data_IF_743134408189
#
_entry.id   IF_743134408189
#
_cell.length_a   1.000
_cell.length_b   1.000
_cell.length_c   1.000
_cell.angle_alpha   90.00
_cell.angle_beta   90.00
_cell.angle_gamma   90.00
#
_symmetry.space_group_name_H-M   'P 1'
#
loop_
_entity.id
_entity.type
_entity.pdbx_description
1 polymer ?
#
# COMPACT_ATOMS: atom_id res chain seq x y z
N UNK A 1 -7.97 -11.35 9.66
CA UNK A 1 -7.23 -10.82 8.39
C UNK A 1 -6.03 -10.92 7.58
N UNK A 2 -5.24 -11.36 8.28
CA UNK A 2 -3.95 -12.19 7.49
C UNK A 2 -4.22 -12.96 6.90
N UNK A 3 -5.14 -13.98 7.09
CA UNK A 3 -5.29 -15.03 6.49
C UNK A 3 -6.12 -14.77 5.15
N UNK A 4 -6.35 -13.85 4.64
CA UNK A 4 -7.23 -13.40 3.29
C UNK A 4 -6.04 -13.00 2.57
N UNK A 5 -5.37 -12.42 3.50
CA UNK A 5 -3.87 -11.43 2.41
C UNK A 5 -2.64 -12.75 2.39
N UNK A 6 -2.71 -13.68 2.79
CA UNK A 6 -2.00 -14.80 2.43
C UNK A 6 -2.28 -16.04 1.69
N UNK A 7 -3.25 -15.48 1.02
CA UNK A 7 -3.85 -16.85 0.28
C UNK A 7 -3.10 -16.64 -1.61
N UNK A 8 -3.26 -17.88 -2.48
CA UNK A 8 -2.67 -17.95 -3.37
C UNK A 8 -3.99 -17.47 -4.48
N UNK A 9 -5.03 -18.02 -4.35
CA UNK A 9 -5.96 -17.69 -5.16
C UNK A 9 -7.44 -17.06 -4.61
N UNK A 10 -8.06 -16.24 -5.26
CA UNK A 10 -8.97 -15.30 -5.13
C UNK A 10 -10.33 -16.26 -3.97
N UNK A 11 -10.64 -17.18 -4.72
CA UNK A 11 -11.59 -18.02 -4.05
C UNK A 11 -11.36 -18.24 -2.44
N UNK A 12 -10.24 -18.40 -2.42
CA UNK A 12 -9.56 -18.87 -0.87
C UNK A 12 -9.74 -17.91 0.00
N UNK A 13 -9.65 -16.62 -0.59
CA UNK A 13 -9.37 -15.52 0.55
C UNK A 13 -10.96 -14.92 0.39
N UNK A 14 -11.46 -15.69 -0.49
CA UNK A 14 -13.22 -15.22 -0.45
C UNK A 14 -13.63 -16.20 0.72
N UNK A 15 -13.22 -17.38 0.83
CA UNK A 15 -13.40 -17.77 1.98
C UNK A 15 -12.76 -17.87 3.17
N UNK A 16 -11.70 -17.02 3.38
CA UNK A 16 -11.90 -16.69 4.50
C UNK A 16 -12.32 -15.12 4.94
N UNK A 17 -12.44 -14.82 3.89
CA UNK A 17 -13.35 -13.37 4.43
C UNK A 17 -14.89 -13.75 4.77
N UNK A 18 -15.68 -15.32 4.32
CA UNK A 18 -17.04 -15.30 5.09
C UNK A 18 -16.16 -16.18 6.55
N UNK A 19 -15.43 -16.96 6.52
CA UNK A 19 -15.41 -17.27 7.87
C UNK A 19 -14.74 -16.17 8.97
N UNK A 20 -14.34 -15.13 8.37
CA UNK A 20 -14.11 -13.61 9.30
C UNK A 20 -15.51 -13.01 9.47
N UNK A 21 -16.10 -13.05 8.39
CA UNK A 21 -17.42 -12.42 9.45
C UNK A 21 -18.43 -13.35 9.67
N UNK A 22 -18.87 -14.08 9.95
CA UNK A 22 -19.23 -15.23 10.51
C UNK A 22 -18.43 -15.05 11.91
N UNK A 23 -17.30 -15.15 12.08
CA UNK A 23 -17.03 -14.77 13.74
C UNK A 23 -17.19 -13.47 14.05
N UNK A 24 -17.00 -12.20 13.09
CA UNK A 24 -16.82 -11.34 13.98
C UNK A 24 -18.12 -10.01 13.91
N UNK A 25 -18.86 -10.25 12.80
CA UNK A 25 -20.48 -10.05 12.54
C UNK A 25 -21.02 -9.54 13.42
N UNK A 26 -21.45 -10.13 14.73
CA UNK A 26 -21.47 -9.56 16.15
C UNK A 26 -21.32 -8.42 16.98
N UNK A 27 -19.46 -8.60 16.58
CA UNK A 27 -18.86 -7.78 17.61
C UNK A 27 -18.61 -6.29 16.73
N UNK A 28 -18.51 -6.55 15.19
CA UNK A 28 -17.82 -5.56 14.46
C UNK A 28 -18.55 -5.68 13.16
N UNK A 29 -19.86 -5.02 13.29
CA UNK A 29 -20.72 -5.49 11.77
C UNK A 29 -20.16 -4.27 10.57
N UNK A 30 -19.77 -3.24 11.44
CA UNK A 30 -19.78 -2.35 10.09
C UNK A 30 -18.05 -2.73 9.40
N UNK A 31 -17.05 -2.98 10.29
CA UNK A 31 -16.03 -3.69 9.80
C UNK A 31 -16.31 -5.18 8.75
N UNK A 32 -17.20 -6.08 9.14
CA UNK A 32 -17.40 -6.89 8.09
C UNK A 32 -17.89 -6.29 7.01
N UNK A 33 -18.84 -5.34 6.55
CA UNK A 33 -19.49 -4.75 6.05
C UNK A 33 -18.33 -3.92 5.20
N UNK A 34 -17.58 -3.22 5.61
CA UNK A 34 -16.99 -2.59 4.56
C UNK A 34 -15.55 -3.56 4.22
N UNK A 35 -15.53 -4.75 4.53
CA UNK A 35 -14.54 -5.79 3.64
C UNK A 35 -15.71 -6.09 3.03
N UNK A 36 -16.61 -6.34 3.10
CA UNK A 36 -17.48 -7.43 2.00
C UNK A 36 -17.46 -6.40 0.71
N UNK A 37 -18.05 -5.30 1.58
CA UNK A 37 -17.78 -4.11 0.16
C UNK A 37 -16.71 -3.86 -0.68
N UNK A 38 -15.42 -3.47 0.01
CA UNK A 38 -14.16 -3.57 -0.10
C UNK A 38 -13.41 -4.97 -1.06
N UNK A 39 -13.86 -6.19 -0.63
CA UNK A 39 -13.47 -7.19 -1.00
C UNK A 39 -11.65 -7.17 -2.10
N UNK A 40 -13.19 -7.04 -3.37
CA UNK A 40 -12.34 -7.30 -4.52
C UNK A 40 -11.04 -5.68 -4.89
N UNK A 41 -11.56 -5.07 -4.04
CA UNK A 41 -10.15 -3.85 -4.39
C UNK A 41 -9.55 -4.25 -3.11
N UNK A 42 -9.29 -4.71 -1.84
CA UNK A 42 -8.44 -4.96 -1.34
C UNK A 42 -7.50 -6.05 -1.54
N UNK A 43 -8.18 -7.24 -2.60
CA UNK A 43 -7.96 -8.29 -3.13
C UNK A 43 -7.00 -8.48 -4.39
N UNK A 44 -6.78 -7.54 -4.86
CA UNK A 44 -6.28 -6.97 -6.34
C UNK A 44 -4.76 -7.33 -6.54
N UNK A 45 -4.36 -7.15 -5.78
CA UNK A 45 -3.05 -7.71 -4.94
C UNK A 45 -2.72 -8.77 -5.44
N UNK A 46 -3.57 -9.92 -5.62
CA UNK A 46 -3.57 -11.41 -5.75
C UNK A 46 -3.51 -11.66 -7.63
N UNK A 47 -3.77 -10.51 -8.68
CA UNK A 47 -3.72 -10.39 -9.61
C UNK A 47 -2.04 -10.29 -10.20
N UNK A 48 -0.73 -10.14 -8.74
CA UNK A 48 0.42 -10.09 -9.07
C UNK A 48 1.06 -11.58 -8.78
N UNK A 49 2.72 -11.38 -9.24
CA UNK A 49 3.45 -12.57 -8.76
C UNK A 49 3.43 -12.53 -7.04
N UNK A 50 3.40 -14.20 -6.68
CA UNK A 50 3.64 -13.69 -5.15
C UNK A 50 4.67 -13.21 -4.52
N UNK A 51 5.76 -13.14 -5.01
CA UNK A 51 6.64 -12.87 -4.75
C UNK A 51 6.81 -11.11 -4.32
N UNK A 52 5.73 -10.73 -4.79
CA UNK A 52 6.13 -9.39 -4.59
C UNK A 52 4.81 -8.53 -3.94
N UNK A 53 3.41 -9.63 -3.68
CA UNK A 53 2.74 -9.49 -3.13
C UNK A 53 2.43 -8.64 -1.78
N UNK A 54 3.56 -9.38 -0.85
CA UNK A 54 4.16 -8.87 0.30
C UNK A 54 4.31 -7.62 0.46
N UNK A 55 5.58 -6.76 -0.45
CA UNK A 55 5.30 -5.63 -0.90
C UNK A 55 4.26 -4.55 -1.24
N UNK A 56 3.09 -5.50 -1.44
CA UNK A 56 1.82 -4.31 -1.95
C UNK A 56 1.00 -4.17 -0.90
N UNK A 57 0.39 -5.32 -0.49
CA UNK A 57 -0.37 -5.10 0.93
C UNK A 57 0.19 -4.82 2.39
N UNK A 58 1.72 -5.03 2.49
CA UNK A 58 2.00 -4.08 3.83
C UNK A 58 1.97 -2.53 4.20
N UNK A 59 1.67 -2.26 5.07
CA UNK A 59 1.88 -0.63 5.57
C UNK A 59 2.81 -0.41 5.81
N UNK A 60 4.27 -0.98 6.25
CA UNK A 60 4.86 -0.80 6.30
C UNK A 60 5.84 0.40 6.12
N UNK A 61 5.78 0.55 5.02
CA UNK A 61 6.63 2.35 4.49
C UNK A 61 5.72 3.33 4.99
N UNK A 62 3.96 2.92 4.83
CA UNK A 62 3.72 4.35 4.91
C UNK A 62 3.53 4.63 6.64
N UNK A 63 3.33 3.19 7.30
CA UNK A 63 3.47 3.40 9.14
C UNK A 63 4.86 4.39 9.42
N UNK A 64 6.23 3.59 8.48
CA UNK A 64 7.63 4.03 9.05
C UNK A 64 7.54 5.75 8.07
N UNK A 65 6.98 5.91 7.59
CA UNK A 65 6.90 7.50 7.11
C UNK A 65 6.28 8.14 8.00
N UNK A 66 4.98 7.67 8.44
CA UNK A 66 4.15 8.95 9.39
C UNK A 66 4.67 8.74 10.37
N UNK A 67 5.27 7.40 11.05
CA UNK A 67 6.15 7.57 12.51
C UNK A 67 7.51 8.58 12.03
N UNK A 68 7.95 9.13 10.95
CA UNK A 68 8.70 9.92 10.91
C UNK A 68 8.24 11.48 11.05
N UNK A 69 7.51 11.80 10.10
CA UNK A 69 6.12 12.88 10.15
C UNK A 69 5.71 13.13 11.42
N UNK A 70 5.14 12.29 12.51
CA UNK A 70 5.19 12.39 13.78
C UNK A 70 6.24 12.75 14.41
N UNK A 71 7.43 12.36 14.54
CA UNK A 71 8.35 12.46 15.18
C UNK A 71 8.77 13.92 15.28
N UNK A 72 8.86 14.46 13.47
CA UNK A 72 9.11 15.89 13.35
C UNK A 72 8.39 16.91 13.97
N UNK A 73 7.07 16.59 14.02
CA UNK A 73 5.89 17.52 14.40
C UNK A 73 5.87 17.25 16.10
N UNK A 74 6.13 16.52 16.94
CA UNK A 74 5.79 16.00 18.43
C UNK A 74 6.56 17.36 18.85
N UNK A 75 7.44 18.18 18.52
CA UNK A 75 7.88 18.84 19.41
C UNK A 75 7.85 20.47 19.11
N UNK A 76 6.39 20.55 18.00
CA UNK A 76 5.76 21.49 17.77
C UNK A 76 4.99 22.12 17.98
N UNK A 77 4.20 22.78 19.09
CA UNK A 77 3.26 22.84 19.71
C UNK A 77 2.17 24.01 18.80
N UNK A 78 2.48 24.68 17.48
CA UNK A 78 1.91 25.27 16.51
C UNK A 78 3.13 26.07 15.48
N UNK A 79 2.43 25.84 13.89
CA UNK A 79 3.16 26.43 13.21
C UNK A 79 2.78 27.80 12.71
N UNK A 80 3.80 28.90 12.26
CA UNK A 80 3.16 29.96 12.11
C UNK A 80 1.96 30.18 10.82
N UNK A 81 2.36 29.71 10.12
CA UNK A 81 1.89 29.47 8.40
C UNK A 81 1.83 28.01 7.80
N UNK A 82 0.82 27.60 7.35
CA UNK A 82 0.96 26.48 6.48
C UNK A 82 2.32 25.92 5.93
N UNK A 83 2.64 26.52 4.90
CA UNK A 83 3.76 26.54 4.43
C UNK A 83 5.17 26.21 5.46
N UNK A 84 5.49 27.12 6.91
CA UNK A 84 6.12 26.58 7.68
C UNK A 84 6.01 24.98 7.93
N UNK A 85 4.44 24.37 8.03
CA UNK A 85 4.27 23.16 8.37
C UNK A 85 4.83 22.02 7.09
N UNK A 86 4.64 22.44 5.94
CA UNK A 86 4.91 22.17 4.76
C UNK A 86 6.42 21.85 4.05
N UNK A 87 7.42 22.97 4.81
CA UNK A 87 8.72 22.88 4.87
C UNK A 87 9.10 21.49 4.90
N UNK A 88 8.77 21.71 6.34
CA UNK A 88 9.22 21.04 7.67
C UNK A 88 8.76 19.57 7.13
N UNK A 89 7.64 19.43 6.99
CA UNK A 89 7.54 17.98 6.09
C UNK A 89 8.49 17.22 4.76
N UNK A 90 8.35 18.53 3.70
CA UNK A 90 9.41 18.58 2.62
C UNK A 90 10.81 17.84 3.13
N UNK A 91 11.21 19.11 4.00
CA UNK A 91 12.72 18.77 4.07
C UNK A 91 13.03 17.33 4.98
N UNK A 92 11.67 16.79 5.81
CA UNK A 92 11.88 15.47 6.18
C UNK A 92 11.83 13.85 4.90
N UNK A 93 10.52 14.63 4.14
CA UNK A 93 10.67 13.40 2.78
C UNK A 93 11.96 13.39 1.97
N UNK A 94 13.02 14.80 2.05
CA UNK A 94 14.59 14.57 1.34
C UNK A 94 15.10 13.86 2.14
N UNK A 95 14.85 13.87 3.08
CA UNK A 95 16.41 13.11 3.89
C UNK A 95 15.80 11.89 4.04
N UNK A 96 14.67 11.16 4.11
CA UNK A 96 13.90 10.05 4.14
C UNK A 96 14.35 9.59 2.37
N UNK A 97 14.19 10.19 1.87
CA UNK A 97 14.46 9.68 -0.02
C UNK A 97 15.77 9.90 -0.69
N UNK A 98 17.01 10.37 0.44
CA UNK A 98 18.19 10.31 0.38
C UNK A 98 18.65 9.11 1.08
N UNK A 99 18.06 8.31 2.32
CA UNK A 99 18.27 7.40 2.93
C UNK A 99 17.96 6.18 2.73
N UNK A 100 16.99 5.99 1.44
CA UNK A 100 16.15 5.31 1.24
C UNK A 100 16.51 4.91 -0.87
N UNK A 101 17.11 5.68 -1.22
CA UNK A 101 17.58 5.96 -2.73
C UNK A 101 18.19 4.64 -3.43
N UNK A 102 19.05 3.82 -2.20
CA UNK A 102 19.99 2.64 -3.09
C UNK A 102 18.78 1.59 -1.98
N UNK A 103 17.59 1.69 -1.91
CA UNK A 103 16.82 0.35 -1.32
C UNK A 103 16.20 -0.23 -2.72
N UNK A 104 16.60 -1.26 -2.52
CA UNK A 104 15.39 -1.85 -3.42
C UNK A 104 14.28 -2.59 -2.56
N UNK A 105 13.25 -2.96 -3.45
CA UNK A 105 12.05 -3.44 -2.72
C UNK A 105 12.17 -4.97 -2.87
N UNK A 106 12.20 -5.60 -2.11
CA UNK A 106 12.41 -6.95 -1.38
C UNK A 106 11.33 -7.63 -2.66
N UNK A 107 12.50 -8.53 -3.04
CA UNK A 107 12.23 -9.79 -4.74
C UNK A 107 11.77 -8.53 -5.69
N UNK A 108 11.85 -7.33 -5.71
CA UNK A 108 11.63 -6.92 -7.00
C UNK A 108 12.15 -7.31 -8.52
N UNK A 109 13.35 -7.70 -8.27
CA UNK A 109 14.25 -8.16 -9.13
C UNK A 109 13.53 -9.39 -10.11
N UNK A 110 13.19 -10.12 -8.95
CA UNK A 110 12.17 -11.42 -9.22
C UNK A 110 10.88 -10.86 -10.48
N UNK A 111 10.79 -9.95 -10.59
CA UNK A 111 9.37 -9.55 -10.99
C UNK A 111 9.24 -8.63 -11.77
N UNK A 112 10.61 -8.17 -11.84
CA UNK A 112 10.97 -7.04 -12.50
C UNK A 112 10.14 -6.84 -14.42
N UNK A 113 10.86 -8.22 -15.08
CA UNK A 113 10.28 -8.80 -16.03
C UNK A 113 8.99 -8.76 -16.44
N UNK A 114 8.34 -9.01 -15.77
CA UNK A 114 6.74 -8.98 -15.82
C UNK A 114 5.92 -7.70 -15.28
N UNK A 115 6.19 -7.13 -14.67
CA UNK A 115 6.20 -5.71 -14.36
C UNK A 115 6.09 -4.89 -15.97
N UNK A 116 7.30 -5.27 -16.02
CA UNK A 116 7.64 -4.54 -17.31
C UNK A 116 6.64 -4.35 -18.34
N UNK A 117 6.96 -5.64 -18.69
CA UNK A 117 5.80 -5.95 -19.52
C UNK A 117 4.38 -5.77 -19.78
N UNK A 118 3.38 -5.84 -18.22
CA UNK A 118 2.14 -5.54 -17.80
C UNK A 118 2.27 -3.75 -17.83
N UNK A 119 3.25 -3.39 -17.38
CA UNK A 119 3.13 -1.68 -17.99
C UNK A 119 3.14 -1.53 -19.33
N UNK A 120 3.97 -2.17 -20.01
CA UNK A 120 4.04 -2.11 -21.89
C UNK A 120 2.75 -1.91 -22.07
N UNK A 121 1.96 -3.22 -21.89
CA UNK A 121 0.52 -2.97 -22.04
C UNK A 121 -0.15 -2.15 -22.05
N UNK A 122 -0.11 -1.56 -20.60
CA UNK A 122 -0.97 -0.79 -20.09
C UNK A 122 -0.83 0.64 -20.35
N UNK A 123 0.56 1.05 -20.64
CA UNK A 123 0.60 2.46 -21.34
C UNK A 123 1.11 2.20 -22.71
N UNK A 124 1.54 1.70 -23.81
CA UNK A 124 1.66 1.24 -24.77
C UNK A 124 0.60 1.40 -25.76
N UNK A 125 -0.58 1.29 -25.27
CA UNK A 125 -2.09 1.83 -26.07
C UNK A 125 -2.36 3.00 -26.11
N UNK A 126 -1.67 3.84 -25.57
CA UNK A 126 -1.80 4.86 -25.12
C UNK A 126 -0.62 6.21 -26.18
N UNK A 127 -0.92 6.27 -27.13
CA UNK A 127 -0.37 6.97 -27.90
C UNK A 127 0.22 8.93 -27.20
N UNK A 128 1.21 8.87 -27.28
CA UNK A 128 1.38 10.55 -26.81
C UNK A 128 0.26 11.52 -26.91
N UNK A 129 -0.55 12.00 -26.18
CA UNK A 129 -0.97 13.13 -25.45
C UNK A 129 -0.12 14.19 -26.25
N UNK A 130 -0.57 14.70 -27.72
CA UNK A 130 0.22 15.78 -28.84
C UNK A 130 -0.41 16.82 -27.88
N UNK A 131 0.60 17.22 -27.37
CA UNK A 131 0.25 18.80 -26.39
C UNK A 131 -0.20 19.61 -26.76
#
# INVERSE_FOLDING_TARGET
MKMIYTQTKAEQAEQELKNLTEKWQKLYPSITKSWNEKFYKLTVFLQYPQEIRKSIYTTNWSERMNREFRRVIRNKSSFPTSDAALKLIFLKIRDLDKRYSEKRMYNFEKVEYYLREKMNQRYSLKEPRHN
#
